data_IF_723304287150
#
_entry.id   IF_723304287150
#
_cell.length_a   1.000
_cell.length_b   1.000
_cell.length_c   1.000
_cell.angle_alpha   90.00
_cell.angle_beta   90.00
_cell.angle_gamma   90.00
#
_symmetry.space_group_name_H-M   'P 1'
#
loop_
_entity.id
_entity.type
_entity.pdbx_description
1 polymer ?
#
# COMPACT_ATOMS: atom_id res chain seq x y z
N UNK A 1 1.80 -12.06 3.00
CA UNK A 1 0.82 -11.90 3.13
C UNK A 1 -0.76 -11.05 2.21
N UNK A 2 -1.88 -11.20 2.35
CA UNK A 2 -2.10 -10.84 1.00
C UNK A 2 -3.51 -10.24 1.94
N UNK A 3 -4.09 -9.22 1.38
CA UNK A 3 -5.82 -8.60 1.51
C UNK A 3 -6.20 -8.21 -0.05
N UNK A 4 -7.49 -8.29 0.48
CA UNK A 4 -8.23 -7.67 -0.64
C UNK A 4 -9.12 -6.52 -0.12
N UNK A 5 -9.21 -5.64 -0.88
CA UNK A 5 -10.17 -4.04 -0.34
C UNK A 5 -10.47 -3.30 -1.46
N UNK A 6 -11.14 -2.26 -0.91
CA UNK A 6 -11.28 -1.15 -1.49
C UNK A 6 -10.72 -0.35 -0.97
N UNK A 7 -9.86 0.36 -1.85
CA UNK A 7 -9.15 1.56 -1.41
C UNK A 7 -10.07 2.84 -1.41
N UNK A 8 -9.59 3.47 -0.08
CA UNK A 8 -10.71 4.55 0.09
C UNK A 8 -10.12 6.42 0.50
N UNK A 9 -8.65 5.75 0.25
CA UNK A 9 -8.06 7.12 0.76
C UNK A 9 -6.71 7.17 -0.29
N UNK A 10 -5.93 7.83 -0.43
CA UNK A 10 -4.40 8.21 -0.79
C UNK A 10 -3.96 9.55 -0.05
N UNK A 11 -2.71 9.21 0.55
CA UNK A 11 -2.26 10.17 1.18
C UNK A 11 -1.39 10.98 0.28
N UNK A 12 -0.52 12.08 0.73
CA UNK A 12 -0.12 12.99 0.21
C UNK A 12 1.62 12.40 -0.36
N UNK A 13 1.95 12.34 -1.63
CA UNK A 13 3.13 12.04 -1.85
C UNK A 13 4.03 12.26 -0.96
N UNK A 14 5.29 11.12 -0.57
CA UNK A 14 6.10 11.93 0.30
C UNK A 14 7.32 11.70 -0.88
N UNK A 15 8.70 12.32 -0.93
CA UNK A 15 9.54 12.44 -1.69
C UNK A 15 10.71 12.87 -1.11
N UNK A 16 12.04 12.56 -1.38
CA UNK A 16 13.19 12.94 -0.80
C UNK A 16 14.56 12.53 -1.97
N UNK A 17 16.25 12.92 -1.16
CA UNK A 17 16.89 12.40 -1.77
C UNK A 17 17.36 12.13 -1.36
N UNK A 18 18.17 10.48 -1.09
CA UNK A 18 18.87 9.75 -0.31
C UNK A 18 20.02 10.46 -0.63
N UNK A 19 20.62 10.78 1.18
CA UNK A 19 21.79 11.08 0.90
C UNK A 19 23.13 10.13 1.04
N UNK A 20 23.11 8.91 0.65
CA UNK A 20 23.64 7.93 0.50
C UNK A 20 23.91 7.87 -1.15
N UNK A 21 23.22 7.99 -1.89
CA UNK A 21 23.29 7.53 -3.31
C UNK A 21 22.64 8.93 -4.35
N UNK A 22 22.07 9.38 -3.66
CA UNK A 22 22.38 10.82 -4.56
C UNK A 22 20.42 10.98 -5.00
N UNK A 23 20.08 9.88 -5.18
CA UNK A 23 18.54 9.02 -6.00
C UNK A 23 17.73 9.86 -5.12
N UNK A 24 16.60 9.88 -6.51
CA UNK A 24 15.75 10.77 -5.84
C UNK A 24 14.34 9.48 -5.59
N UNK A 25 13.66 9.32 -4.29
CA UNK A 25 12.75 8.35 -4.12
C UNK A 25 11.27 8.91 -3.77
N UNK A 26 10.13 8.13 -3.96
CA UNK A 26 9.10 8.90 -3.58
C UNK A 26 8.42 7.62 -2.86
N UNK A 27 7.63 8.23 -1.94
CA UNK A 27 6.54 6.71 -1.12
C UNK A 27 5.36 7.43 -1.18
N UNK A 28 3.79 6.79 -0.92
CA UNK A 28 2.96 7.16 -0.38
C UNK A 28 1.89 6.33 -0.10
N UNK A 29 1.29 6.97 1.00
CA UNK A 29 0.68 5.85 1.73
C UNK A 29 -1.04 5.54 1.01
N UNK A 30 -1.36 4.61 1.07
CA UNK A 30 -2.81 4.40 0.90
C UNK A 30 -3.70 3.63 1.99
N UNK A 31 -4.62 3.62 2.13
CA UNK A 31 -6.03 2.74 2.90
C UNK A 31 -6.86 1.93 2.27
N UNK A 32 -6.95 1.17 3.03
CA UNK A 32 -8.18 0.08 1.65
C UNK A 32 -8.79 -0.51 2.43
N UNK A 33 -9.80 -0.56 2.87
CA UNK A 33 -11.54 -1.26 3.59
C UNK A 33 -11.62 -2.53 2.76
N UNK A 34 -12.01 -3.70 3.43
CA UNK A 34 -12.21 -5.10 3.30
C UNK A 34 -13.55 -5.13 3.54
N UNK A 35 -13.87 -5.87 2.10
CA UNK A 35 -15.70 -5.52 1.83
C UNK A 35 -16.68 -6.73 2.32
N UNK A 36 -16.24 -6.62 3.77
CA UNK A 36 -16.97 -7.75 4.70
C UNK A 36 -17.97 -6.85 5.38
N UNK A 37 -18.89 -8.16 6.35
CA UNK A 37 -20.05 -7.63 7.13
C UNK A 37 -19.06 -6.58 7.85
N UNK A 38 -18.24 -6.82 8.69
CA UNK A 38 -17.73 -5.69 9.54
C UNK A 38 -15.92 -4.88 9.10
N UNK A 39 -15.96 -4.36 8.24
CA UNK A 39 -15.60 -3.68 7.22
C UNK A 39 -13.90 -3.44 8.36
N UNK A 40 -12.75 -3.86 7.38
CA UNK A 40 -11.56 -3.37 8.38
C UNK A 40 -10.61 -2.33 7.36
N UNK A 41 -9.88 -1.61 8.02
CA UNK A 41 -9.07 -0.67 7.23
C UNK A 41 -7.94 -1.21 7.20
N UNK A 42 -6.72 -0.99 6.55
CA UNK A 42 -5.17 -1.09 6.44
C UNK A 42 -4.62 0.01 5.80
N UNK A 43 -3.80 0.33 6.38
CA UNK A 43 -2.89 1.64 5.85
C UNK A 43 -1.52 0.80 5.62
N UNK A 44 -0.80 1.22 4.11
CA UNK A 44 -0.06 0.58 4.04
C UNK A 44 0.75 1.41 2.89
N UNK A 45 2.29 1.52 2.85
CA UNK A 45 2.81 2.15 2.50
C UNK A 45 3.56 1.70 0.72
N UNK A 46 3.54 2.13 -0.42
CA UNK A 46 4.15 1.93 -1.27
C UNK A 46 5.52 2.55 -1.75
N UNK A 47 6.54 2.20 -1.62
CA UNK A 47 7.70 2.84 -1.93
C UNK A 47 8.10 2.50 -3.51
N UNK A 48 9.18 3.66 -3.83
CA UNK A 48 9.52 3.51 -4.94
C UNK A 48 8.45 4.04 -6.26
N UNK A 49 9.35 4.78 -6.98
CA UNK A 49 8.80 5.56 -8.18
C UNK A 49 7.95 4.61 -9.04
N UNK A 50 8.82 3.78 -9.22
CA UNK A 50 8.05 2.35 -10.31
C UNK A 50 6.98 1.83 -10.14
N UNK A 51 6.89 1.53 -8.61
CA UNK A 51 6.12 0.94 -8.18
C UNK A 51 4.82 1.85 -8.14
N UNK A 52 5.32 2.94 -8.02
CA UNK A 52 3.85 3.84 -8.02
C UNK A 52 3.15 4.44 -8.93
N UNK A 53 3.87 3.74 -10.29
CA UNK A 53 3.65 4.04 -11.42
C UNK A 53 2.80 2.81 -11.74
N UNK A 54 3.67 1.42 -11.26
CA UNK A 54 2.84 0.26 -12.51
C UNK A 54 1.18 -0.17 -10.98
N UNK A 55 1.54 0.29 -9.92
CA UNK A 55 0.06 -0.38 -8.97
C UNK A 55 -0.65 0.79 -9.44
N UNK A 56 -0.69 1.73 -9.67
CA UNK A 56 -1.68 2.70 -10.32
C UNK A 56 -2.84 2.68 -9.25
N UNK A 57 -2.84 2.66 -7.91
CA UNK A 57 -4.06 2.71 -6.85
C UNK A 57 -4.82 4.03 -7.27
N UNK A 58 -6.32 3.79 -7.79
CA UNK A 58 -7.08 5.35 -7.57
C UNK A 58 -8.73 4.80 -6.42
N UNK A 59 -9.02 5.49 -5.73
CA UNK A 59 -9.82 5.94 -5.11
C UNK A 59 -10.91 4.83 -5.86
N UNK A 60 -11.83 3.84 -5.18
CA UNK A 60 -12.39 3.39 -5.00
C UNK A 60 -12.16 2.02 -5.80
N UNK A 61 -10.92 1.60 -5.98
CA UNK A 61 -10.51 0.74 -6.65
C UNK A 61 -10.47 -0.86 -5.91
N UNK A 62 -10.61 -1.82 -6.20
CA UNK A 62 -10.63 -2.91 -5.61
C UNK A 62 -9.32 -3.76 -5.52
N UNK A 63 -8.36 -3.97 -4.90
CA UNK A 63 -7.09 -4.19 -4.93
C UNK A 63 -6.70 -5.27 -4.30
N UNK A 64 -6.08 -6.51 -4.50
CA UNK A 64 -5.28 -7.36 -3.86
C UNK A 64 -4.28 -6.75 -3.89
N UNK A 65 -3.45 -6.47 -2.42
CA UNK A 65 -2.37 -5.86 -1.75
C UNK A 65 -1.68 -7.23 -1.14
N UNK A 66 -0.27 -7.55 -1.49
CA UNK A 66 0.87 -8.20 -0.98
C UNK A 66 1.48 -7.54 0.13
N UNK A 67 1.65 -8.14 0.95
CA UNK A 67 1.90 -7.05 1.64
C UNK A 67 3.42 -7.50 3.04
N UNK A 68 4.06 -6.77 3.52
CA UNK A 68 4.62 -7.66 4.90
C UNK A 68 5.00 -6.45 5.92
N UNK A 69 4.74 -7.23 7.06
CA UNK A 69 4.41 -6.00 8.51
C UNK A 69 5.86 -5.90 9.09
N UNK A 70 6.68 -4.79 9.53
CA UNK A 70 7.44 -5.17 10.70
C UNK A 70 7.09 -4.13 11.18
N UNK A 71 7.85 -4.16 13.00
CA UNK A 71 7.54 -3.64 13.73
C UNK A 71 8.71 -3.29 13.73
N UNK A 72 8.92 -1.70 14.76
CA UNK A 72 10.21 -1.35 15.30
C UNK A 72 10.01 -0.53 16.31
N UNK A 73 10.93 -0.58 17.02
CA UNK A 73 10.96 0.24 18.86
C UNK A 73 11.20 1.68 18.51
N UNK A 74 10.96 2.98 19.28
CA UNK A 74 11.27 4.41 19.31
C UNK A 74 10.59 4.36 20.50
N UNK A 75 11.71 4.66 21.30
CA UNK A 75 11.54 5.59 22.65
C UNK A 75 10.65 5.01 23.75
N UNK A 76 10.56 3.32 23.57
CA UNK A 76 9.98 2.45 24.60
C UNK A 76 8.70 2.23 23.78
N UNK A 77 8.42 2.51 22.80
CA UNK A 77 7.09 2.23 22.00
C UNK A 77 7.28 1.25 20.34
N UNK A 78 6.51 0.74 20.28
CA UNK A 78 7.02 -0.16 19.40
C UNK A 78 5.57 0.21 17.88
N UNK A 79 6.23 0.08 17.04
CA UNK A 79 5.43 0.46 15.42
C UNK A 79 5.28 -0.36 14.60
N UNK A 80 3.87 -0.69 14.45
CA UNK A 80 3.99 -1.63 13.18
C UNK A 80 3.88 -0.39 11.67
N UNK A 81 4.58 -1.35 10.70
CA UNK A 81 4.90 -0.90 9.24
C UNK A 81 4.46 -1.56 8.33
N UNK A 82 3.11 -1.44 7.78
CA UNK A 82 2.65 -2.33 6.42
C UNK A 82 3.27 -1.69 5.14
N UNK A 83 4.20 -2.19 4.39
CA UNK A 83 5.23 -2.10 3.59
C UNK A 83 4.13 -3.00 2.32
N UNK A 84 3.78 -2.39 0.84
CA UNK A 84 2.97 -3.24 0.08
C UNK A 84 4.80 -3.98 -1.27
N UNK A 85 4.47 -5.14 -1.48
CA UNK A 85 5.56 -5.74 -2.41
C UNK A 85 4.74 -5.77 -3.98
N UNK A 86 3.66 -5.72 -3.87
CA UNK A 86 3.02 -5.97 -5.16
C UNK A 86 1.46 -5.82 -4.97
N UNK A 87 0.65 -5.24 -5.85
CA UNK A 87 -0.70 -4.88 -5.63
C UNK A 87 -1.40 -5.36 -7.15
N UNK A 88 -2.21 -6.01 -7.56
CA UNK A 88 -3.36 -6.57 -8.30
C UNK A 88 -4.26 -6.01 -8.05
N UNK A 89 -4.79 -5.57 -9.26
CA UNK A 89 -6.04 -5.11 -9.29
C UNK A 89 -7.62 -6.36 -9.05
N UNK A 90 -8.11 -6.23 -8.82
CA UNK A 90 -9.84 -7.82 -8.85
C UNK A 90 -10.59 -7.07 -9.38
N UNK A 91 -11.46 -7.98 -9.26
CA UNK A 91 -13.14 -7.81 -10.00
C UNK A 91 -13.81 -7.83 -9.01
N UNK A 92 -14.65 -7.52 -8.78
CA UNK A 92 -15.82 -7.98 -8.12
C UNK A 92 -16.18 -9.04 -7.59
N UNK A 93 -16.16 -9.76 -8.76
CA UNK A 93 -15.81 -11.81 -7.98
C UNK A 93 -14.36 -11.99 -7.16
N UNK A 94 -13.36 -11.01 -6.84
CA UNK A 94 -12.15 -11.84 -6.72
C UNK A 94 -11.29 -11.90 -7.43
N UNK A 95 -11.57 -12.19 -8.94
CA UNK A 95 -10.41 -12.62 -10.08
C UNK A 95 -9.43 -11.37 -10.17
N UNK A 96 -8.35 -11.53 -10.38
CA UNK A 96 -7.51 -10.61 -10.87
C UNK A 96 -7.49 -10.01 -12.37
N UNK A 97 -7.88 -8.58 -12.56
CA UNK A 97 -7.69 -8.16 -13.47
C UNK A 97 -6.58 -8.42 -14.52
N UNK A 98 -6.69 -8.80 -15.58
CA UNK A 98 -5.98 -9.05 -17.07
C UNK A 98 -5.35 -9.97 -16.68
N UNK A 99 -5.61 -11.07 -15.84
CA UNK A 99 -5.14 -12.47 -15.93
C UNK A 99 -5.97 -13.39 -17.25
#
# INVERSE_FOLDING_TARGET
MEIIGKAIAALPVKSGVSQRTGEQWQSREYVIETQEQYPKRMCFEVFGIDKLKEFNIRNNDLVKVHFDITAREYNGKWYNSVRAWKVEHVNPDGSVVGS
#
